data_IF_181423132073
#
_entry.id   IF_181423132073
#
_cell.length_a   1.000
_cell.length_b   1.000
_cell.length_c   1.000
_cell.angle_alpha   90.00
_cell.angle_beta   90.00
_cell.angle_gamma   90.00
#
_symmetry.space_group_name_H-M   'P 1'
#
loop_
_entity.id
_entity.type
_entity.pdbx_description
1 polymer ?
#
# COMPACT_ATOMS: atom_id res chain seq x y z
N UNK A 1 1.45 -7.04 -16.30
CA UNK A 1 1.73 -5.16 -15.92
C UNK A 1 0.80 -4.92 -14.66
N UNK A 2 0.58 -4.82 -13.62
CA UNK A 2 -0.47 -4.62 -12.51
C UNK A 2 -1.00 -3.47 -12.43
N UNK A 3 -2.14 -3.61 -12.88
CA UNK A 3 -3.15 -2.52 -12.93
C UNK A 3 -3.06 -1.49 -12.03
N UNK A 4 -2.93 -2.02 -10.53
CA UNK A 4 -2.58 -0.86 -9.56
C UNK A 4 -1.24 -0.06 -10.18
N UNK A 5 -0.32 -0.27 -11.10
CA UNK A 5 0.68 0.98 -11.69
C UNK A 5 0.05 1.52 -11.91
N UNK A 6 -0.61 1.38 -13.26
CA UNK A 6 -1.53 1.84 -14.40
C UNK A 6 -2.19 3.02 -13.63
N UNK A 7 -3.01 2.31 -12.32
CA UNK A 7 -3.86 3.33 -11.84
C UNK A 7 -3.08 4.52 -11.43
N UNK A 8 -1.71 4.64 -10.72
CA UNK A 8 -1.09 5.41 -10.02
C UNK A 8 -0.85 6.52 -10.78
N UNK A 9 -0.81 6.96 -12.17
CA UNK A 9 0.15 7.55 -12.96
C UNK A 9 1.45 8.19 -12.52
N UNK A 10 1.90 9.21 -12.06
CA UNK A 10 2.99 9.91 -11.78
C UNK A 10 3.41 10.32 -10.41
N UNK A 11 2.16 10.24 -9.45
CA UNK A 11 2.49 10.48 -8.46
C UNK A 11 2.77 9.34 -7.10
N UNK A 12 3.41 9.30 -5.68
CA UNK A 12 3.46 8.44 -4.88
C UNK A 12 2.03 8.41 -3.71
N UNK A 13 1.70 7.08 -3.73
CA UNK A 13 0.28 7.40 -3.16
C UNK A 13 0.41 6.00 -1.79
N UNK A 14 0.12 6.91 -0.63
CA UNK A 14 0.01 6.07 0.73
C UNK A 14 -1.40 4.43 0.11
N UNK A 15 -1.08 3.39 0.44
CA UNK A 15 -1.78 2.09 0.96
C UNK A 15 -2.29 2.15 1.75
N UNK A 16 -3.14 1.34 1.87
CA UNK A 16 -3.60 1.00 3.21
C UNK A 16 -3.12 -0.78 3.79
N UNK A 17 -2.12 -0.12 4.09
CA UNK A 17 -1.16 -0.98 4.37
C UNK A 17 -0.15 -0.62 5.40
N UNK A 18 0.25 -1.44 6.73
CA UNK A 18 0.90 -0.37 7.66
C UNK A 18 1.64 -1.70 8.66
N UNK A 19 2.49 -1.65 9.16
CA UNK A 19 3.58 -2.32 9.84
C UNK A 19 2.84 -2.40 11.11
N UNK A 20 2.33 -3.92 12.10
CA UNK A 20 2.87 -3.51 13.42
C UNK A 20 3.13 -4.87 13.81
N UNK A 21 4.22 -4.34 14.41
CA UNK A 21 5.56 -5.02 15.20
C UNK A 21 6.04 -5.19 13.72
N UNK A 22 6.42 -7.07 13.60
CA UNK A 22 7.30 -7.10 12.79
C UNK A 22 6.73 -7.51 10.92
N UNK A 23 5.29 -7.59 11.08
CA UNK A 23 4.10 -8.01 10.33
C UNK A 23 3.22 -6.65 9.44
N UNK A 24 2.88 -6.96 7.99
CA UNK A 24 2.25 -5.84 7.37
C UNK A 24 0.84 -6.66 7.54
N UNK A 25 0.13 -5.68 7.56
CA UNK A 25 -1.83 -5.55 7.50
C UNK A 25 -2.18 -4.79 6.38
N UNK A 26 -3.43 -5.26 6.42
CA UNK A 26 -4.54 -4.53 5.62
C UNK A 26 -5.24 -3.84 6.26
N UNK A 27 -5.93 -2.50 5.71
CA UNK A 27 -6.74 -1.33 6.86
C UNK A 27 -8.11 -2.47 7.44
N UNK A 28 -8.43 -3.54 6.54
CA UNK A 28 -9.45 -4.30 7.67
C UNK A 28 -8.48 -5.26 8.22
N UNK A 29 -7.30 -5.36 8.68
CA UNK A 29 -6.35 -6.37 9.71
C UNK A 29 -6.15 -7.38 8.88
N UNK A 30 -6.26 -7.66 7.85
CA UNK A 30 -6.02 -9.26 7.04
C UNK A 30 -4.04 -9.27 7.21
N UNK A 31 -3.33 -10.03 7.16
CA UNK A 31 -2.26 -10.52 6.97
C UNK A 31 -1.83 -10.06 5.80
N UNK A 32 -0.40 -9.20 5.55
CA UNK A 32 -0.42 -9.01 4.19
C UNK A 32 0.64 -10.43 3.89
N UNK A 33 -0.19 -11.12 2.94
CA UNK A 33 0.73 -12.75 2.40
C UNK A 33 0.64 -12.22 0.41
N UNK A 34 0.78 -11.12 0.19
CA UNK A 34 1.50 -11.36 -1.65
C UNK A 34 2.68 -11.64 -1.43
N UNK A 35 3.24 -11.64 -2.50
CA UNK A 35 4.55 -12.01 -2.95
C UNK A 35 5.31 -10.98 -3.50
N UNK A 36 4.77 -9.77 -3.69
CA UNK A 36 5.40 -8.62 -3.99
C UNK A 36 6.04 -7.85 -2.47
N UNK A 37 7.16 -7.71 -2.41
CA UNK A 37 7.76 -7.27 -1.41
C UNK A 37 7.56 -5.28 -0.98
N UNK A 38 7.90 -5.19 0.31
CA UNK A 38 7.65 -3.92 0.78
C UNK A 38 8.70 -3.52 1.04
N UNK A 39 9.67 -2.67 0.26
CA UNK A 39 10.71 -1.80 -0.18
C UNK A 39 10.89 -0.93 2.01
N UNK A 40 12.27 -1.19 2.33
CA UNK A 40 12.26 -0.70 4.01
C UNK A 40 11.32 -0.90 5.04
N UNK A 41 11.67 -0.47 6.43
CA UNK A 41 10.88 -0.94 7.82
C UNK A 41 10.39 0.17 8.18
N UNK A 42 9.57 0.96 7.57
CA UNK A 42 8.68 2.21 8.33
C UNK A 42 8.08 1.63 8.37
N UNK A 43 7.18 2.36 8.83
CA UNK A 43 5.39 1.75 9.31
C UNK A 43 4.56 1.89 8.12
N UNK A 44 4.45 2.53 7.41
CA UNK A 44 3.09 3.28 6.76
C UNK A 44 3.88 2.68 5.05
N UNK A 45 2.93 1.77 4.06
CA UNK A 45 3.47 1.31 3.30
C UNK A 45 2.74 2.47 1.80
N UNK A 46 3.45 2.84 0.83
CA UNK A 46 3.05 3.38 -0.07
C UNK A 46 3.76 3.22 -1.57
N UNK A 47 2.51 3.06 -2.94
CA UNK A 47 3.09 3.29 -3.87
C UNK A 47 4.19 4.28 -4.12
N UNK A 48 5.33 3.64 -5.41
CA UNK A 48 6.67 5.21 -5.48
C UNK A 48 7.59 3.57 -7.24
N UNK A 49 7.44 4.00 -7.79
CA UNK A 49 8.39 3.41 -8.97
C UNK A 49 7.98 2.09 -9.19
N UNK A 50 7.08 1.95 -9.19
CA UNK A 50 6.72 0.62 -9.86
C UNK A 50 6.31 -0.07 -8.26
N UNK A 51 7.04 -0.18 -7.21
CA UNK A 51 7.57 -0.56 -5.91
C UNK A 51 6.25 -0.22 -4.90
N UNK A 52 6.43 -0.99 -3.67
CA UNK A 52 5.78 -0.86 -2.57
C UNK A 52 6.87 -0.11 -1.55
N UNK A 53 7.07 1.07 -1.12
CA UNK A 53 8.08 0.94 -0.31
C UNK A 53 7.07 1.76 1.25
N UNK A 54 7.84 1.69 2.01
CA UNK A 54 7.43 2.28 3.39
C UNK A 54 7.97 3.69 3.77
N UNK A 55 7.10 4.61 4.47
CA UNK A 55 7.79 5.62 4.97
C UNK A 55 7.31 5.75 6.56
N UNK A 56 7.69 7.19 6.98
CA UNK A 56 6.57 8.01 8.43
C UNK A 56 5.02 8.27 8.00
N UNK A 57 4.43 7.55 8.75
CA UNK A 57 2.70 7.77 7.81
C UNK A 57 2.94 9.23 8.10
N UNK A 58 3.52 9.89 9.11
CA UNK A 58 2.86 11.67 8.79
C UNK A 58 3.11 12.17 8.16
N UNK A 59 4.00 11.75 6.64
CA UNK A 59 4.51 12.16 5.57
C UNK A 59 3.46 12.66 4.65
N UNK A 60 2.91 14.06 3.96
CA UNK A 60 1.87 13.97 3.63
C UNK A 60 2.41 13.46 2.17
N UNK A 61 1.10 12.78 2.00
CA UNK A 61 1.10 12.37 0.72
C UNK A 61 -0.42 11.81 0.31
N UNK A 62 -0.76 11.65 -1.24
CA UNK A 62 -2.54 11.41 -1.97
C UNK A 62 -2.21 9.92 -1.26
N UNK A 63 -3.47 9.57 -1.23
CA UNK A 63 -4.05 7.97 -0.95
C UNK A 63 -4.85 7.63 -1.53
N UNK A 64 -4.54 6.03 -2.04
CA UNK A 64 -5.69 5.25 -2.92
C UNK A 64 -6.31 4.26 -1.96
N UNK A 65 -7.92 4.39 -2.50
CA UNK A 65 -8.80 3.49 -1.71
C UNK A 65 -9.35 2.24 -2.41
N UNK A 66 -9.58 1.44 -2.12
CA UNK A 66 -10.02 0.05 -2.85
C UNK A 66 -10.98 -0.20 -2.01
N UNK A 67 -12.61 -0.57 -2.42
CA UNK A 67 -13.49 -1.54 -2.13
C UNK A 67 -14.08 -2.19 -2.91
N UNK A 68 -14.57 -3.83 -2.33
CA UNK A 68 -15.62 -4.66 -3.04
C UNK A 68 -16.62 -4.12 -3.63
N UNK A 69 -17.03 -3.90 -5.06
CA UNK A 69 -17.70 -4.28 -5.50
C UNK A 69 -19.30 -5.11 -5.03
N UNK A 70 -20.03 -4.31 -4.58
CA UNK A 70 -21.42 -5.23 -4.11
C UNK A 70 -21.77 -6.46 -5.34
N UNK A 71 -22.28 -7.65 -4.71
CA UNK A 71 -22.50 -8.57 -5.27
C UNK A 71 -24.14 -8.19 -6.00
N UNK A 72 -24.49 -7.73 -7.30
CA UNK A 72 -25.68 -7.64 -8.13
C UNK A 72 -26.76 -8.42 -7.60
#
# INVERSE_FOLDING_TARGET
QDLLFRLRGNGDYWLGLRRRGQRLHWGDGSSYSSRVPVFGDAECAYLADERFRSGNCSNPRPYVCSKAQAPL
#
